data_IF_716063142661
#
_entry.id   IF_716063142661
#
_cell.length_a   1.000
_cell.length_b   1.000
_cell.length_c   1.000
_cell.angle_alpha   90.00
_cell.angle_beta   90.00
_cell.angle_gamma   90.00
#
_symmetry.space_group_name_H-M   'P 1'
#
loop_
_entity.id
_entity.type
_entity.pdbx_description
1 polymer ?
#
# COMPACT_ATOMS: atom_id res chain seq x y z
N UNK A 1 5.15 14.92 27.59
CA UNK A 1 3.77 14.22 27.06
C UNK A 1 4.32 14.23 25.81
N UNK A 2 4.63 12.97 24.75
CA UNK A 2 4.74 12.60 23.93
C UNK A 2 4.44 13.45 22.68
N UNK A 3 5.47 14.06 21.89
CA UNK A 3 4.81 14.83 20.56
C UNK A 3 5.07 13.98 18.87
N UNK A 4 4.11 13.53 18.78
CA UNK A 4 4.45 13.13 17.35
C UNK A 4 4.09 14.03 16.44
N UNK A 5 4.96 14.20 15.13
CA UNK A 5 4.68 14.76 14.40
C UNK A 5 4.42 14.36 13.13
N UNK A 6 3.46 15.12 11.64
CA UNK A 6 3.13 14.74 10.56
C UNK A 6 2.62 15.36 9.58
N UNK A 7 3.07 15.29 8.73
CA UNK A 7 3.24 16.00 7.07
C UNK A 7 3.76 15.50 6.01
N UNK A 8 3.51 14.80 5.05
CA UNK A 8 3.90 14.44 3.92
C UNK A 8 4.62 13.52 3.85
N UNK A 9 4.57 12.93 4.86
CA UNK A 9 6.18 11.88 5.01
C UNK A 9 5.45 10.57 4.31
N UNK A 10 6.42 10.50 2.67
CA UNK A 10 6.33 9.57 1.89
C UNK A 10 7.77 8.80 1.83
N UNK A 11 8.88 8.59 2.62
CA UNK A 11 10.30 8.04 2.53
C UNK A 11 10.74 8.05 4.14
N UNK A 12 11.83 7.58 4.15
CA UNK A 12 12.45 7.23 5.36
C UNK A 12 13.13 8.84 5.66
N UNK A 13 13.96 9.37 4.74
CA UNK A 13 14.24 10.36 4.58
C UNK A 13 13.53 11.95 4.98
N UNK A 14 12.50 11.46 4.63
CA UNK A 14 11.19 12.80 5.04
C UNK A 14 10.77 12.78 6.76
N UNK A 15 10.49 11.69 6.97
CA UNK A 15 10.49 11.05 8.34
C UNK A 15 11.79 11.62 9.42
N UNK A 16 12.81 11.18 9.06
CA UNK A 16 13.80 11.63 9.68
C UNK A 16 14.03 13.35 9.78
N UNK A 17 13.77 13.74 8.59
CA UNK A 17 14.13 15.51 8.65
C UNK A 17 12.71 16.02 9.31
N UNK A 18 11.55 15.69 9.10
CA UNK A 18 10.74 15.45 10.31
C UNK A 18 10.82 15.82 11.85
N UNK A 19 11.58 14.36 11.79
CA UNK A 19 11.68 14.63 13.83
C UNK A 19 13.14 15.86 13.78
N UNK A 20 13.90 15.78 13.01
CA UNK A 20 14.96 16.69 13.18
C UNK A 20 14.22 18.30 13.27
N UNK A 21 13.40 18.81 12.01
CA UNK A 21 13.18 20.38 12.27
C UNK A 21 11.96 20.39 13.56
N UNK A 22 11.49 19.50 14.04
CA UNK A 22 10.48 19.31 14.99
C UNK A 22 10.56 19.29 16.12
N UNK A 23 11.99 18.28 16.72
CA UNK A 23 11.66 17.75 17.84
C UNK A 23 11.08 16.89 18.57
N UNK A 24 10.15 16.68 17.39
CA UNK A 24 8.78 15.75 17.82
C UNK A 24 9.63 14.02 18.49
N UNK A 25 9.30 13.66 19.61
CA UNK A 25 9.28 11.98 19.81
C UNK A 25 9.29 10.91 18.77
N UNK A 26 7.96 11.30 17.46
CA UNK A 26 7.78 10.39 16.62
C UNK A 26 6.93 10.70 15.29
N UNK A 27 6.77 10.18 14.47
CA UNK A 27 6.07 10.16 13.41
C UNK A 27 5.24 9.78 13.18
N UNK A 28 4.46 10.05 12.43
CA UNK A 28 2.82 9.47 12.10
C UNK A 28 2.47 9.55 10.43
N UNK A 29 2.24 8.59 9.86
CA UNK A 29 2.62 8.58 8.39
C UNK A 29 1.29 8.18 7.98
N UNK A 30 0.68 8.92 7.34
CA UNK A 30 -0.88 9.38 6.60
C UNK A 30 -1.01 8.53 4.89
N UNK A 31 -1.28 9.69 4.20
CA UNK A 31 -1.11 9.37 2.89
C UNK A 31 0.13 8.97 2.23
N UNK A 32 1.16 9.08 2.95
CA UNK A 32 1.98 8.35 2.18
C UNK A 32 2.42 6.65 2.44
N UNK A 33 1.93 6.51 3.16
CA UNK A 33 1.55 4.92 3.15
C UNK A 33 0.18 4.12 2.15
N UNK A 34 0.04 4.93 1.69
CA UNK A 34 -1.06 4.58 0.44
C UNK A 34 -0.72 3.49 -0.48
N UNK A 35 -1.39 2.70 -0.90
CA UNK A 35 -0.67 1.65 -2.04
C UNK A 35 0.37 0.96 -1.04
N UNK A 36 1.48 1.47 -0.79
CA UNK A 36 2.93 0.76 0.03
C UNK A 36 2.30 0.92 1.35
N UNK A 37 1.65 0.15 2.18
CA UNK A 37 1.82 -0.22 3.68
C UNK A 37 2.96 -0.46 4.61
N UNK A 38 4.35 -1.25 3.39
CA UNK A 38 5.03 -1.59 3.73
C UNK A 38 6.67 -0.36 4.41
N UNK A 39 5.79 0.92 3.76
CA UNK A 39 6.60 2.18 4.16
C UNK A 39 7.19 2.45 5.50
N UNK A 40 5.36 1.99 6.21
CA UNK A 40 5.75 2.19 7.84
C UNK A 40 6.94 1.32 8.71
N UNK A 41 7.32 -0.07 8.10
CA UNK A 41 8.37 -0.53 8.92
C UNK A 41 9.63 -0.28 8.36
N UNK A 42 9.63 -0.25 6.86
CA UNK A 42 10.93 0.91 6.02
C UNK A 42 11.26 2.02 7.11
N UNK A 43 9.99 3.15 7.39
CA UNK A 43 10.89 4.17 8.33
C UNK A 43 11.38 3.79 9.66
N UNK A 44 10.62 2.79 10.45
CA UNK A 44 10.82 2.11 11.51
C UNK A 44 11.89 1.72 11.53
N UNK A 45 12.79 0.99 10.73
CA UNK A 45 14.25 0.11 10.29
C UNK A 45 14.66 1.15 10.35
N UNK A 46 14.97 2.32 9.78
CA UNK A 46 16.01 3.26 9.24
C UNK A 46 15.71 4.17 10.19
N UNK A 47 15.03 4.27 11.10
CA UNK A 47 15.42 5.33 12.36
C UNK A 47 16.18 4.64 13.49
N UNK A 48 15.80 3.05 13.42
CA UNK A 48 16.02 2.58 14.06
C UNK A 48 17.86 1.94 13.99
N UNK A 49 18.29 1.90 12.82
CA UNK A 49 19.72 1.41 12.39
C UNK A 49 20.35 2.17 11.38
N UNK A 50 19.76 3.02 10.34
CA UNK A 50 20.22 4.00 9.75
C UNK A 50 20.20 3.35 8.09
N UNK A 51 19.96 1.77 8.20
CA UNK A 51 19.97 1.00 7.38
C UNK A 51 18.71 1.38 6.57
N UNK A 52 18.51 1.14 4.70
CA UNK A 52 17.30 1.19 4.25
C UNK A 52 17.36 -0.49 3.92
N UNK A 53 15.84 -0.76 4.20
CA UNK A 53 15.10 -1.82 3.54
C UNK A 53 14.58 -1.56 2.55
N UNK A 54 14.93 -2.80 1.51
CA UNK A 54 13.83 -2.83 0.10
C UNK A 54 12.58 -2.84 0.57
N UNK A 55 11.58 -2.24 -0.84
CA UNK A 55 10.53 -2.67 -0.71
C UNK A 55 10.06 -4.31 -1.28
N UNK A 56 8.94 -5.00 -0.39
CA UNK A 56 8.84 -6.06 -1.01
C UNK A 56 8.42 -6.42 -2.62
N UNK A 57 8.73 -7.71 -3.08
CA UNK A 57 8.76 -8.23 -4.04
C UNK A 57 7.45 -8.04 -4.55
N UNK A 58 7.12 -8.26 -6.42
CA UNK A 58 6.24 -8.10 -6.82
C UNK A 58 4.71 -9.51 -6.04
N UNK A 59 5.19 -10.85 -6.15
CA UNK A 59 4.42 -11.46 -5.28
C UNK A 59 4.31 -11.49 -3.52
N UNK A 60 5.04 -10.80 -3.13
CA UNK A 60 4.91 -10.15 -1.28
C UNK A 60 3.75 -9.39 -1.76
N UNK A 61 3.97 -8.10 -2.20
CA UNK A 61 3.00 -7.22 -2.70
C UNK A 61 1.59 -7.90 -3.02
N UNK A 62 1.19 -8.83 -3.82
CA UNK A 62 0.29 -9.39 -4.55
C UNK A 62 -0.75 -9.87 -3.41
N UNK A 63 0.38 -10.38 -2.39
CA UNK A 63 -0.35 -11.18 -1.42
C UNK A 63 -0.93 -10.54 -0.45
N UNK A 64 -0.08 -9.42 -0.25
CA UNK A 64 -0.54 -8.29 0.61
C UNK A 64 -1.76 -7.35 0.61
N UNK A 65 -2.36 -7.43 -1.23
CA UNK A 65 -2.82 -6.67 -1.48
C UNK A 65 -4.17 -7.64 -1.14
N UNK A 66 -3.97 -8.90 -1.31
CA UNK A 66 -5.33 -10.06 -1.25
C UNK A 66 -5.86 -10.01 -0.04
N UNK A 67 -4.84 -10.26 1.17
CA UNK A 67 -5.10 -10.24 2.45
C UNK A 67 -5.79 -8.77 3.02
N UNK A 68 -5.39 -7.33 2.45
CA UNK A 68 -6.15 -5.90 2.81
C UNK A 68 -7.05 -6.09 2.15
N UNK A 69 -7.27 -6.83 0.99
CA UNK A 69 -9.02 -6.58 0.71
C UNK A 69 -10.14 -7.69 1.46
N UNK A 70 -9.43 -8.72 1.52
CA UNK A 70 -10.58 -9.65 2.39
C UNK A 70 -10.19 -9.05 4.01
N UNK A 71 -9.28 -8.40 4.57
CA UNK A 71 -9.61 -8.05 5.97
C UNK A 71 -10.86 -6.55 5.52
N UNK A 72 -10.96 -5.29 4.95
CA UNK A 72 -11.92 -4.87 4.30
C UNK A 72 -13.29 -5.35 4.38
N UNK A 73 -13.56 -6.32 3.03
CA UNK A 73 -14.68 -7.31 3.22
C UNK A 73 -15.27 -7.99 4.28
N UNK A 74 -14.06 -8.05 5.37
CA UNK A 74 -14.59 -8.60 6.44
C UNK A 74 -14.91 -7.43 7.77
N UNK A 75 -14.19 -6.55 7.35
CA UNK A 75 -14.53 -5.12 8.40
C UNK A 75 -15.71 -4.64 8.10
N UNK A 76 -15.68 -4.32 6.88
CA UNK A 76 -17.00 -3.71 6.45
C UNK A 76 -18.54 -4.60 5.79
N UNK A 77 -18.49 -5.50 5.60
CA UNK A 77 -19.33 -6.41 5.16
C UNK A 77 -18.82 -6.04 3.33
N UNK A 78 -19.34 -7.11 2.78
CA UNK A 78 -19.08 -7.31 1.53
C UNK A 78 -19.46 -6.31 0.43
N UNK A 79 -20.22 -5.91 0.57
CA UNK A 79 -21.00 -4.28 -0.08
C UNK A 79 -20.66 -3.30 0.01
N UNK A 80 -19.74 -2.76 1.03
CA UNK A 80 -19.45 -1.53 1.15
C UNK A 80 -17.85 -1.99 1.19
N UNK A 81 -17.57 -2.94 1.65
CA UNK A 81 -16.14 -3.50 1.30
C UNK A 81 -15.68 -3.35 -0.13
N UNK A 82 -15.88 -3.79 -0.46
CA UNK A 82 -15.84 -3.84 -2.30
C UNK A 82 -15.72 -2.22 -2.59
N UNK A 83 -16.56 -1.52 -2.61
CA UNK A 83 -16.72 -0.18 -2.76
C UNK A 83 -15.41 0.71 -2.07
N UNK A 84 -14.90 0.53 -0.67
CA UNK A 84 -14.19 0.80 -0.20
C UNK A 84 -12.52 0.73 -0.93
N UNK A 85 -12.34 -0.60 -1.35
CA UNK A 85 -11.44 -1.36 -1.70
C UNK A 85 -10.90 -0.87 -2.98
N UNK A 86 -11.72 -0.36 -3.86
CA UNK A 86 -11.97 0.43 -5.22
C UNK A 86 -10.78 1.19 -5.53
N UNK A 87 -10.51 2.45 -4.26
CA UNK A 87 -9.12 3.08 -3.96
C UNK A 87 -8.44 3.08 -3.76
N UNK A 88 -8.14 1.62 -2.87
CA UNK A 88 -7.13 0.97 -2.76
C UNK A 88 -6.55 0.29 -3.82
N UNK A 89 -7.44 -0.92 -4.28
CA UNK A 89 -6.71 -0.86 -5.83
C UNK A 89 -5.78 -0.09 -6.48
N UNK A 90 -6.49 1.28 -7.01
CA UNK A 90 -5.81 2.12 -7.67
C UNK A 90 -4.49 2.69 -6.93
N UNK A 91 -4.37 2.61 -5.41
CA UNK A 91 -3.17 3.02 -4.62
C UNK A 91 -2.18 1.99 -5.03
N UNK A 92 -2.43 0.40 -4.71
CA UNK A 92 -1.63 -0.38 -5.22
C UNK A 92 -0.75 -0.41 -6.67
N UNK A 93 -1.57 -0.50 -7.20
CA UNK A 93 -1.36 -0.82 -8.58
C UNK A 93 -0.83 0.47 -9.71
N UNK A 94 -0.81 1.72 -9.06
CA UNK A 94 -0.24 3.04 -9.14
C UNK A 94 1.29 2.91 -10.22
N UNK A 95 1.27 3.13 -11.47
CA UNK A 95 3.00 2.89 -11.40
C UNK A 95 2.81 1.84 -12.46
N UNK A 96 2.16 0.64 -11.73
CA UNK A 96 2.25 -0.96 -12.53
C UNK A 96 1.71 -0.51 -14.22
N UNK A 97 2.42 -1.33 -15.20
CA UNK A 97 1.83 -1.24 -16.63
C UNK A 97 0.42 -1.87 -16.81
N UNK A 98 -0.54 -1.61 -17.51
CA UNK A 98 -1.66 -1.65 -17.17
C UNK A 98 -2.18 -1.30 -16.62
N UNK A 99 -2.16 -0.74 -15.38
CA UNK A 99 -3.11 -0.13 -13.94
C UNK A 99 -4.13 0.85 -14.24
N UNK A 100 -3.67 1.57 -15.13
CA UNK A 100 -5.08 2.74 -16.06
C UNK A 100 -6.21 1.91 -16.25
N UNK A 101 -6.21 0.73 -17.12
CA UNK A 101 -7.03 -0.08 -17.44
C UNK A 101 -7.93 -1.09 -16.57
N UNK A 102 -6.71 -1.60 -15.48
CA UNK A 102 -7.16 -2.24 -14.50
C UNK A 102 -8.28 -1.88 -13.81
N UNK A 103 -8.00 -0.02 -13.22
CA UNK A 103 -8.93 0.76 -12.35
C UNK A 103 -9.75 1.14 -13.20
N UNK A 104 -10.18 1.23 -14.54
CA UNK A 104 -11.30 2.04 -15.11
C UNK A 104 -12.21 0.24 -15.00
N UNK A 105 -11.59 -1.22 -15.72
CA UNK A 105 -12.51 -2.07 -15.33
C UNK A 105 -13.00 -2.41 -13.57
N UNK A 106 -11.79 -2.14 -12.64
CA UNK A 106 -12.14 -3.31 -11.54
C UNK A 106 -13.48 -2.13 -10.57
N UNK A 107 -13.38 -0.69 -11.03
CA UNK A 107 -14.34 0.16 -10.52
C UNK A 107 -16.07 0.12 -10.60
N UNK A 108 -16.09 -0.88 -11.83
CA UNK A 108 -17.25 -1.20 -11.95
C UNK A 108 -17.80 -2.64 -11.77
N UNK A 109 -17.12 -3.31 -10.60
CA UNK A 109 -17.25 -4.82 -10.68
C UNK A 109 -17.34 -4.36 -9.23
N UNK A 110 -19.14 -5.21 -8.78
CA UNK A 110 -19.16 -4.96 -6.98
C UNK A 110 -19.63 -6.44 -6.97
N UNK A 111 -19.14 -8.02 -7.39
CA UNK A 111 -18.66 -9.23 -6.94
C UNK A 111 -17.25 -9.11 -6.42
N UNK A 112 -16.78 -9.71 -5.47
CA UNK A 112 -15.73 -9.09 -4.69
C UNK A 112 -14.83 -10.78 -5.40
N UNK A 113 -15.74 -11.54 -5.50
CA UNK A 113 -14.66 -12.75 -6.07
C UNK A 113 -14.23 -12.50 -7.82
N UNK A 114 -14.87 -11.44 -8.21
CA UNK A 114 -14.53 -11.05 -10.03
C UNK A 114 -13.60 -9.98 -9.72
N UNK A 115 -13.54 -9.35 -8.18
CA UNK A 115 -12.45 -8.51 -8.16
C UNK A 115 -11.31 -9.00 -8.07
N UNK A 116 -11.15 -10.12 -6.91
CA UNK A 116 -9.97 -10.58 -6.75
C UNK A 116 -9.50 -11.79 -7.89
N UNK A 117 -10.46 -12.14 -8.74
CA UNK A 117 -10.32 -12.82 -10.11
C UNK A 117 -9.63 -11.76 -11.26
N UNK A 118 -9.97 -10.53 -11.26
CA UNK A 118 -9.43 -9.22 -12.38
C UNK A 118 -8.09 -8.92 -11.49
N UNK A 119 -7.78 -8.85 -10.00
CA UNK A 119 -6.14 -8.50 -9.19
C UNK A 119 -5.36 -9.50 -9.86
N UNK A 120 -6.21 -10.98 -9.42
CA UNK A 120 -4.68 -12.08 -9.90
C UNK A 120 -4.67 -12.22 -11.54
N UNK A 121 -5.59 -11.75 -12.60
CA UNK A 121 -5.12 -11.99 -13.91
C UNK A 121 -4.13 -10.10 -14.37
N UNK A 122 -3.99 -9.60 -13.58
CA UNK A 122 -3.43 -7.96 -13.82
C UNK A 122 -2.08 -8.35 -13.27
N UNK A 123 -1.72 -9.07 -12.03
CA UNK A 123 -0.66 -9.54 -11.56
C UNK A 123 0.23 -10.58 -12.14
N UNK A 124 -0.72 -11.40 -12.94
CA UNK A 124 -0.33 -12.58 -13.27
C UNK A 124 1.23 -12.51 -14.18
N UNK A 125 0.88 -10.91 -15.57
CA UNK A 125 2.01 -11.00 -16.46
C UNK A 125 3.20 -10.30 -15.52
N UNK A 126 3.31 -9.83 -14.62
CA UNK A 126 4.67 -9.01 -13.26
C UNK A 126 5.01 -10.12 -12.88
N UNK A 127 4.50 -11.11 -12.11
CA UNK A 127 4.98 -11.90 -11.37
C UNK A 127 5.91 -13.08 -12.20
N UNK A 128 5.30 -13.39 -13.73
CA UNK A 128 5.89 -13.96 -14.38
C UNK A 128 7.74 -13.17 -14.80
N UNK A 129 7.93 -12.39 -14.85
CA UNK A 129 8.51 -11.19 -15.31
C UNK A 129 9.64 -11.12 -14.19
N UNK A 130 9.39 -11.44 -12.67
CA UNK A 130 9.90 -11.52 -11.74
C UNK A 130 11.03 -12.44 -11.48
N UNK A 131 10.02 -13.70 -11.75
CA UNK A 131 10.60 -14.95 -11.76
C UNK A 131 11.79 -15.61 -13.00
N UNK A 132 11.32 -14.57 -14.25
CA UNK A 132 12.41 -15.07 -15.08
C UNK A 132 13.72 -14.30 -14.72
#
# INVERSE_FOLDING_TARGET
LPVIVNGDICCEEDAARALEQSGADGVMIGRGAYGKPWLLGQVMHWLQSGEKVAAPGIDEQYELIVEHYRAMLEHYGVDVGVKIARKHMGWYTKGLHGSADFRNHVNFIDDADQVLGELARFYEPLLRREAA
#
